data_IF_149402802578
#
_entry.id   IF_149402802578
#
_cell.length_a   1.000
_cell.length_b   1.000
_cell.length_c   1.000
_cell.angle_alpha   90.00
_cell.angle_beta   90.00
_cell.angle_gamma   90.00
#
_symmetry.space_group_name_H-M   'P 1'
#
loop_
_entity.id
_entity.type
_entity.pdbx_description
1 polymer ?
#
# COMPACT_ATOMS: atom_id res chain seq x y z
N UNK A 1 -0.23 5.54 -15.85
CA UNK A 1 -0.12 7.35 -14.91
C UNK A 1 1.01 7.66 -14.73
N UNK A 2 1.33 8.34 -15.20
CA UNK A 2 1.97 9.27 -14.60
C UNK A 2 1.88 10.18 -13.33
N UNK A 3 2.75 10.47 -12.17
CA UNK A 3 2.26 11.05 -10.91
C UNK A 3 3.62 11.56 -10.45
N UNK A 4 3.43 13.14 -10.29
CA UNK A 4 4.46 13.78 -9.97
C UNK A 4 5.29 13.46 -8.46
N UNK A 5 6.46 13.51 -8.22
CA UNK A 5 7.43 13.51 -7.35
C UNK A 5 6.69 14.15 -5.58
N UNK A 6 6.34 15.24 -6.26
CA UNK A 6 5.87 16.52 -5.00
C UNK A 6 4.50 16.80 -5.69
N UNK A 7 3.91 17.01 -4.78
CA UNK A 7 1.97 17.22 -4.49
C UNK A 7 1.76 17.83 -3.69
N UNK A 8 1.38 19.55 -3.41
CA UNK A 8 0.65 20.04 -3.05
C UNK A 8 -0.68 19.61 -2.02
N UNK A 9 -0.84 19.33 -1.12
CA UNK A 9 -2.17 19.20 -0.86
C UNK A 9 -2.24 19.44 0.85
N UNK A 10 -3.42 19.26 1.72
CA UNK A 10 -3.74 19.67 3.11
C UNK A 10 -2.66 17.87 3.68
N UNK A 11 -2.34 18.74 4.42
CA UNK A 11 -2.23 17.87 5.83
C UNK A 11 -2.57 18.06 7.16
N UNK A 12 -3.16 17.16 7.56
CA UNK A 12 -3.87 17.29 8.73
C UNK A 12 -3.39 17.32 10.24
N UNK A 13 -2.08 17.48 10.12
CA UNK A 13 -0.99 18.17 11.85
C UNK A 13 -0.77 19.40 11.29
N UNK A 14 -0.07 19.73 10.42
CA UNK A 14 0.13 21.36 10.18
C UNK A 14 -1.14 21.87 9.72
N UNK A 15 -1.89 21.64 10.05
CA UNK A 15 -3.53 22.36 9.38
C UNK A 15 -3.43 23.42 8.22
N UNK A 16 -2.61 23.12 7.54
CA UNK A 16 -2.25 23.93 5.79
C UNK A 16 -1.75 23.12 4.78
N UNK A 17 -2.15 23.62 3.46
CA UNK A 17 -1.21 23.06 2.33
C UNK A 17 0.23 23.19 2.62
N UNK A 18 0.98 22.30 2.14
CA UNK A 18 2.45 21.80 2.30
C UNK A 18 2.13 20.48 0.94
N UNK A 19 3.94 21.16 0.62
CA UNK A 19 4.54 20.06 -0.02
C UNK A 19 4.75 18.94 0.41
N UNK A 20 4.26 17.89 -0.16
CA UNK A 20 4.23 16.44 0.46
C UNK A 20 5.09 15.30 -1.02
N UNK A 21 5.97 14.63 -0.57
CA UNK A 21 6.63 13.65 -1.24
C UNK A 21 5.74 12.43 -1.32
N UNK A 22 5.41 12.35 -3.24
CA UNK A 22 5.06 10.75 -2.90
C UNK A 22 5.69 9.66 -3.58
N UNK A 23 5.26 8.88 -3.07
CA UNK A 23 5.87 7.57 -2.96
C UNK A 23 5.17 6.30 -3.33
N UNK A 24 5.52 5.56 -4.05
CA UNK A 24 4.38 3.66 -3.91
C UNK A 24 4.58 3.46 -3.03
N UNK A 25 3.45 2.87 -2.58
CA UNK A 25 2.90 2.21 -0.87
C UNK A 25 3.62 0.59 -1.55
N UNK A 26 4.61 0.05 -0.48
CA UNK A 26 4.90 -1.54 -0.76
C UNK A 26 4.83 -2.03 0.18
N UNK A 27 3.72 -3.39 0.29
CA UNK A 27 3.40 -4.43 1.45
C UNK A 27 4.58 -4.67 2.21
N UNK A 28 4.53 -4.61 3.18
CA UNK A 28 5.77 -5.21 4.09
C UNK A 28 6.00 -7.00 3.96
N UNK A 29 6.74 -7.36 4.98
CA UNK A 29 6.77 -8.74 4.73
C UNK A 29 5.62 -9.10 6.16
N UNK A 30 5.23 -10.00 5.42
CA UNK A 30 3.76 -10.34 6.64
C UNK A 30 4.37 -10.87 8.11
N UNK A 31 3.99 -10.24 9.22
CA UNK A 31 4.18 -11.01 10.95
C UNK A 31 4.14 -12.71 10.96
N UNK A 32 4.86 -13.12 11.56
CA UNK A 32 4.65 -14.37 11.62
C UNK A 32 4.12 -14.94 13.55
N UNK A 33 4.10 -13.60 14.29
CA UNK A 33 3.31 -13.69 15.43
C UNK A 33 2.00 -13.38 15.52
N UNK A 34 1.55 -12.94 14.16
CA UNK A 34 0.01 -12.26 14.13
C UNK A 34 -0.58 -13.57 14.67
N UNK A 35 -2.01 -13.14 15.03
CA UNK A 35 -2.84 -14.62 16.02
C UNK A 35 -3.53 -14.90 14.53
N UNK A 36 -3.53 -14.32 13.02
CA UNK A 36 -4.02 -15.58 12.20
C UNK A 36 -3.00 -16.43 11.72
N UNK A 37 -1.86 -16.14 11.76
CA UNK A 37 -0.78 -16.89 11.38
C UNK A 37 -0.90 -17.95 12.36
N UNK A 38 -0.45 -17.74 13.44
CA UNK A 38 -0.54 -18.57 14.91
C UNK A 38 -1.76 -19.50 14.72
N UNK A 39 -2.78 -19.19 14.64
CA UNK A 39 -3.82 -20.18 14.15
C UNK A 39 -3.90 -20.63 13.20
N UNK A 40 -3.48 -20.08 12.07
CA UNK A 40 -2.78 -21.29 10.65
C UNK A 40 -1.93 -22.40 10.81
N UNK A 41 -1.28 -22.39 11.40
CA UNK A 41 0.07 -22.73 11.63
C UNK A 41 -0.18 -23.66 12.57
N UNK A 42 -0.69 -23.82 13.90
CA UNK A 42 -1.49 -24.75 14.37
C UNK A 42 -2.43 -25.65 14.08
N UNK A 43 -3.30 -24.93 13.30
CA UNK A 43 -4.24 -25.64 12.18
C UNK A 43 -3.86 -26.76 11.68
N UNK A 44 -2.32 -26.07 10.95
CA UNK A 44 -2.13 -26.97 9.85
C UNK A 44 -1.21 -28.28 10.44
N UNK A 45 -0.47 -28.04 11.87
CA UNK A 45 0.23 -29.18 11.80
C UNK A 45 -0.95 -30.58 12.47
N UNK A 46 -0.04 -31.51 12.13
CA UNK A 46 -0.44 -33.06 11.54
C UNK A 46 -1.12 -33.05 10.89
N UNK A 47 -1.74 -34.24 10.48
CA UNK A 47 -2.26 -34.95 9.27
C UNK A 47 -3.62 -34.04 8.35
N UNK A 48 -4.21 -34.44 7.48
CA UNK A 48 -5.03 -33.59 6.86
C UNK A 48 -5.21 -32.68 5.42
N UNK A 49 -3.62 -32.71 5.09
CA UNK A 49 -3.59 -31.79 3.79
C UNK A 49 -3.71 -29.98 4.35
N UNK A 50 -4.48 -29.60 3.37
CA UNK A 50 -4.50 -28.08 3.31
C UNK A 50 -5.85 -27.78 4.01
N UNK A 51 -5.95 -27.27 4.97
CA UNK A 51 -7.42 -27.26 6.03
C UNK A 51 -8.16 -25.48 5.67
N UNK A 52 -7.47 -24.79 5.00
CA UNK A 52 -7.82 -23.96 4.27
C UNK A 52 -8.13 -23.38 2.85
N UNK A 53 -8.80 -23.01 2.70
CA UNK A 53 -9.45 -22.87 1.12
C UNK A 53 -8.24 -21.91 0.37
N UNK A 54 -7.53 -22.33 -0.87
CA UNK A 54 -7.13 -21.48 -1.58
C UNK A 54 -7.85 -20.48 -2.96
N UNK A 55 -7.41 -19.64 -3.21
CA UNK A 55 -8.05 -18.81 -4.30
C UNK A 55 -7.33 -19.24 -5.53
N UNK A 56 -7.78 -19.39 -6.05
CA UNK A 56 -7.09 -20.11 -7.88
C UNK A 56 -7.40 -19.19 -8.46
N UNK A 57 -8.93 -18.80 -8.89
CA UNK A 57 -9.08 -18.11 -9.93
C UNK A 57 -8.99 -16.11 -9.00
N UNK A 58 -8.40 -15.66 -10.06
CA UNK A 58 -8.04 -14.34 -10.10
C UNK A 58 -8.89 -13.44 -10.92
N UNK A 59 -9.76 -12.75 -11.41
CA UNK A 59 -10.80 -11.66 -12.30
C UNK A 59 -10.10 -10.83 -12.40
N UNK A 60 -9.26 -10.19 -11.60
CA UNK A 60 -8.80 -9.12 -11.92
C UNK A 60 -8.03 -8.99 -12.38
N UNK A 61 -7.21 -8.04 -13.42
CA UNK A 61 -6.08 -7.96 -13.94
C UNK A 61 -5.27 -7.04 -13.71
N UNK A 62 -5.55 -5.79 -12.64
CA UNK A 62 -4.84 -4.91 -12.47
C UNK A 62 -5.48 -4.22 -10.92
N UNK A 63 -4.17 -4.16 -9.93
CA UNK A 63 -4.79 -3.71 -8.54
C UNK A 63 -4.98 -1.72 -8.68
N UNK A 64 -4.74 -1.31 -7.64
CA UNK A 64 -5.33 0.31 -7.48
C UNK A 64 -4.15 0.54 -6.87
N UNK A 65 -3.31 1.36 -7.30
CA UNK A 65 -1.85 1.97 -7.27
C UNK A 65 -2.25 2.82 -5.88
N UNK A 66 -1.56 2.68 -4.56
CA UNK A 66 -1.83 3.52 -3.45
C UNK A 66 -0.57 4.13 -3.47
N UNK A 67 -1.01 5.46 -3.09
CA UNK A 67 0.25 6.55 -2.98
C UNK A 67 0.07 6.95 -1.38
N UNK A 68 1.78 7.03 -1.03
CA UNK A 68 2.17 7.54 0.30
C UNK A 68 2.42 8.93 -0.08
N UNK A 69 2.04 9.88 0.81
CA UNK A 69 1.94 11.30 0.61
C UNK A 69 2.77 11.60 1.68
N UNK A 70 4.00 11.99 1.99
CA UNK A 70 5.06 12.08 2.95
C UNK A 70 5.15 14.05 3.57
N UNK A 71 4.80 14.46 4.33
CA UNK A 71 4.33 15.71 4.39
C UNK A 71 5.77 16.64 5.00
N UNK A 72 6.45 17.00 3.97
CA UNK A 72 7.73 17.25 4.31
C UNK A 72 8.21 18.27 5.63
N UNK A 73 7.13 19.08 5.76
CA UNK A 73 7.13 20.11 7.64
C UNK A 73 7.07 19.17 8.45
N UNK A 74 6.10 18.11 8.80
CA UNK A 74 6.00 17.49 10.19
C UNK A 74 6.23 15.91 9.43
N UNK A 75 6.79 15.50 8.50
CA UNK A 75 7.02 14.06 8.56
C UNK A 75 5.53 12.89 8.26
N UNK A 76 4.37 13.69 8.60
CA UNK A 76 3.19 12.58 8.47
C UNK A 76 2.92 12.32 7.32
N UNK A 77 2.10 10.74 7.29
CA UNK A 77 2.36 10.29 5.71
C UNK A 77 0.65 10.07 5.70
N UNK A 78 0.25 10.41 4.76
CA UNK A 78 -1.04 10.29 4.23
C UNK A 78 -1.37 9.19 3.09
N UNK A 79 -1.73 8.00 3.19
CA UNK A 79 -2.54 7.12 2.22
C UNK A 79 -3.49 7.38 1.57
N UNK A 80 -3.15 8.02 0.10
CA UNK A 80 -4.85 8.05 -0.85
C UNK A 80 -4.76 6.73 -1.73
N UNK A 81 -5.71 6.25 -1.94
CA UNK A 81 -6.14 5.22 -2.88
C UNK A 81 -6.39 5.88 -4.21
N UNK A 82 -5.46 5.49 -4.97
CA UNK A 82 -5.90 5.76 -6.27
C UNK A 82 -6.45 4.91 -7.42
N UNK A 83 -6.52 5.23 -8.61
CA UNK A 83 -6.84 4.59 -9.66
C UNK A 83 -6.54 2.87 -9.99
N UNK A 84 -7.64 2.22 -10.35
CA UNK A 84 -6.83 0.82 -11.05
C UNK A 84 -6.29 1.06 -12.37
N UNK A 85 -4.54 0.98 -12.15
CA UNK A 85 -3.72 1.19 -13.59
C UNK A 85 -2.97 0.11 -13.46
N UNK A 86 -2.58 -0.47 -14.82
CA UNK A 86 -1.40 -1.30 -15.22
C UNK A 86 -0.26 -0.99 -14.29
N UNK A 87 0.02 0.86 -14.95
CA UNK A 87 1.26 0.92 -14.34
C UNK A 87 1.18 1.95 -13.89
N UNK A 88 1.98 2.60 -12.69
CA UNK A 88 1.90 3.71 -11.83
C UNK A 88 3.41 3.90 -12.09
N UNK A 89 3.90 5.17 -12.42
CA UNK A 89 5.26 5.67 -12.51
C UNK A 89 5.10 7.09 -11.67
N UNK A 90 6.30 7.31 -11.25
CA UNK A 90 6.53 8.25 -10.32
C UNK A 90 7.45 9.30 -11.20
N UNK A 91 7.01 10.64 -11.85
CA UNK A 91 8.20 11.40 -12.59
C UNK A 91 8.50 12.62 -11.73
N UNK A 92 9.52 13.06 -12.63
CA UNK A 92 10.01 14.25 -12.17
C UNK A 92 9.28 14.88 -12.99
N UNK A 93 8.57 16.17 -12.50
CA UNK A 93 8.30 17.90 -13.23
C UNK A 93 9.33 18.16 -13.47
N UNK A 94 10.53 18.18 -14.47
CA UNK A 94 11.08 19.28 -14.93
C UNK A 94 10.19 20.11 -15.54
N UNK A 95 10.33 21.79 -15.11
CA UNK A 95 9.21 22.62 -15.64
C UNK A 95 10.23 23.50 -16.64
#
# INVERSE_FOLDING_TARGET
MKVPKTIKTYCPKCKTHTEHSVSLYKSGKRRSLAEGQRRYDRKNLGYGGKRKPEQHRFSKVTKKATFLLKCQKCGYTIMKHGIRVKKAEIVEVVK
#
